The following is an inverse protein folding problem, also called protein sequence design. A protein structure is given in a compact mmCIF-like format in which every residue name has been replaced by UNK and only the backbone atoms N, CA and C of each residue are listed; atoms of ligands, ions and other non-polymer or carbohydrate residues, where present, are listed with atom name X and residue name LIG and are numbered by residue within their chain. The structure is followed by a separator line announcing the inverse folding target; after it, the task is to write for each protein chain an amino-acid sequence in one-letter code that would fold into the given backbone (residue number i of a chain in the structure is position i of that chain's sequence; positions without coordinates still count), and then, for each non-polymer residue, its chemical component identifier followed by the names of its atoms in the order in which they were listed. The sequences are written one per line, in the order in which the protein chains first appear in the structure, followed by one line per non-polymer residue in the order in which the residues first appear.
data_IF_099442116882
#
_entry.id   IF_099442116882
#
_cell.length_a   1.000
_cell.length_b   1.000
_cell.length_c   1.000
_cell.angle_alpha   90.00
_cell.angle_beta   90.00
_cell.angle_gamma   90.00
#
_symmetry.space_group_name_H-M   'P 1'
#
loop_
_entity.id
_entity.type
_entity.pdbx_description
1 polymer ?
#
# COMPACT_ATOMS: atom_id res chain seq x y z
N UNK A 1 3.03 -11.05 -24.73
CA UNK A 1 3.99 -10.72 -23.77
C UNK A 1 3.07 -10.16 -22.07
N UNK A 2 4.14 -10.53 -21.05
CA UNK A 2 3.57 -10.55 -19.75
C UNK A 2 3.51 -8.83 -19.15
N UNK A 3 2.08 -8.75 -19.12
CA UNK A 3 2.13 -7.25 -18.58
C UNK A 3 2.73 -7.05 -17.00
N UNK A 4 3.39 -5.60 -16.81
CA UNK A 4 3.82 -5.23 -15.70
C UNK A 4 2.56 -4.94 -14.37
N UNK A 5 2.77 -5.56 -13.51
CA UNK A 5 2.24 -5.16 -12.28
C UNK A 5 2.13 -4.36 -11.41
N UNK A 6 1.30 -3.35 -10.98
CA UNK A 6 1.88 -2.28 -9.86
C UNK A 6 0.59 -3.05 -8.79
N UNK A 7 1.74 -3.34 -7.30
CA UNK A 7 0.63 -3.99 -6.36
C UNK A 7 0.49 -2.10 -5.46
N UNK A 8 -0.59 -1.47 -5.27
CA UNK A 8 -0.74 -0.57 -4.47
C UNK A 8 -1.73 -1.25 -3.54
N UNK A 9 -0.56 -0.52 -1.80
CA UNK A 9 -1.57 -1.13 -0.46
C UNK A 9 -1.27 0.06 0.26
N UNK A 10 -2.73 0.50 0.57
CA UNK A 10 -2.90 2.09 1.25
C UNK A 10 -3.52 1.36 2.48
N UNK A 11 -2.47 1.72 3.65
CA UNK A 11 -2.91 0.99 4.93
C UNK A 11 -4.07 2.10 5.53
N UNK A 12 -4.74 1.41 6.22
CA UNK A 12 -5.87 2.09 6.89
C UNK A 12 -6.88 2.91 6.34
N UNK A 13 -7.16 2.61 5.00
CA UNK A 13 -7.82 2.99 3.49
C UNK A 13 -9.65 2.29 4.05
N UNK A 14 -10.47 2.86 4.77
CA UNK A 14 -11.59 2.46 5.06
C UNK A 14 -12.45 2.31 3.86
N UNK A 15 -13.55 1.12 3.35
CA UNK A 15 -13.95 1.22 2.58
C UNK A 15 -15.34 2.49 2.79
N UNK A 16 -15.42 2.73 3.51
CA UNK A 16 -16.83 3.82 4.00
C UNK A 16 -16.28 5.35 3.41
N UNK A 17 -14.98 5.61 3.22
CA UNK A 17 -14.84 6.76 2.60
C UNK A 17 -14.99 6.92 1.08
N UNK A 18 -15.50 5.29 0.53
CA UNK A 18 -15.85 5.55 -0.91
C UNK A 18 -16.87 5.40 -1.13
N UNK A 19 -17.67 4.64 -0.21
CA UNK A 19 -19.21 4.18 -0.34
C UNK A 19 -19.80 4.86 -0.21
N UNK A 20 -20.07 5.44 -1.01
CA UNK A 20 -22.10 6.35 -0.77
C UNK A 20 -21.49 7.92 -0.24
N UNK A 21 -22.00 8.85 -1.25
CA UNK A 21 -22.21 9.91 -0.92
C UNK A 21 -21.13 11.02 -0.64
N UNK A 22 -21.42 12.25 -1.19
CA UNK A 22 -20.85 13.71 -0.96
C UNK A 22 -19.69 13.63 -0.60
N UNK A 23 -18.38 12.79 -0.97
CA UNK A 23 -17.28 13.10 -0.37
C UNK A 23 -17.22 14.60 0.05
N UNK A 24 -16.70 14.97 1.10
CA UNK A 24 -16.13 15.80 1.90
C UNK A 24 -14.74 16.33 1.12
N UNK A 25 -14.52 15.94 0.71
CA UNK A 25 -12.85 15.78 0.17
C UNK A 25 -12.31 15.11 -1.17
N UNK A 26 -11.28 15.48 -1.56
CA UNK A 26 -11.00 15.36 -3.02
C UNK A 26 -9.74 13.82 -3.27
N UNK A 27 -10.18 13.72 -4.44
CA UNK A 27 -9.67 12.24 -4.62
C UNK A 27 -9.95 11.88 -6.10
N UNK A 28 -9.64 12.92 -7.56
CA UNK A 28 -9.29 12.49 -8.56
C UNK A 28 -8.59 11.59 -9.41
N UNK A 29 -7.88 11.29 -8.56
CA UNK A 29 -6.86 10.05 -8.78
C UNK A 29 -7.43 8.84 -8.94
N UNK A 30 -7.68 8.68 -7.20
CA UNK A 30 -8.68 7.71 -7.22
C UNK A 30 -9.88 7.41 -7.82
N UNK A 31 -10.76 8.25 -7.75
CA UNK A 31 -11.60 8.49 -8.40
C UNK A 31 -11.57 8.08 -10.38
N UNK A 32 -10.56 8.43 -11.16
CA UNK A 32 -10.06 8.13 -12.46
C UNK A 32 -10.07 6.97 -12.30
N UNK A 33 -9.23 6.17 -11.28
CA UNK A 33 -8.71 4.45 -11.41
C UNK A 33 -10.29 3.57 -11.28
N UNK A 34 -10.91 4.14 -10.53
CA UNK A 34 -12.27 3.59 -10.26
C UNK A 34 -13.14 3.77 -11.67
N UNK A 35 -12.91 4.70 -12.19
CA UNK A 35 -13.91 4.95 -13.39
C UNK A 35 -12.93 4.08 -14.56
N UNK A 36 -11.91 3.73 -14.27
CA UNK A 36 -11.48 3.19 -15.57
C UNK A 36 -11.59 1.56 -15.38
N UNK A 37 -11.36 1.44 -14.07
CA UNK A 37 -10.94 -0.11 -13.64
C UNK A 37 -12.30 -0.66 -13.16
N UNK A 38 -12.00 -1.92 -12.45
CA UNK A 38 -12.66 -2.78 -11.77
C UNK A 38 -12.87 -2.20 -10.33
N UNK A 39 -14.03 -2.22 -9.58
CA UNK A 39 -14.16 -1.44 -8.53
C UNK A 39 -14.84 -2.32 -7.84
N UNK A 40 -14.45 -2.81 -6.22
CA UNK A 40 -15.21 -3.84 -5.51
C UNK A 40 -15.69 -3.48 -4.70
N UNK A 41 -16.95 -3.37 -4.10
CA UNK A 41 -17.77 -2.46 -3.35
C UNK A 41 -17.99 -3.45 -1.94
N UNK A 42 -17.65 -4.61 -2.30
CA UNK A 42 -17.96 -5.63 -0.71
C UNK A 42 -16.64 -6.34 -0.66
N UNK A 43 -15.58 -5.66 -0.46
CA UNK A 43 -14.46 -6.24 0.16
C UNK A 43 -14.27 -6.39 1.08
N UNK A 44 -13.97 -7.39 1.94
CA UNK A 44 -13.59 -7.90 3.58
C UNK A 44 -12.93 -8.44 3.60
N UNK A 45 -12.45 -7.53 4.22
CA UNK A 45 -10.64 -7.87 5.00
C UNK A 45 -10.58 -9.54 5.96
N UNK A 46 -9.92 -10.06 5.55
CA UNK A 46 -9.63 -11.20 6.42
C UNK A 46 -9.13 -11.04 7.55
N UNK A 47 -8.69 -9.89 8.41
CA UNK A 47 -8.45 -9.36 9.64
C UNK A 47 -8.06 -8.13 9.56
N UNK A 48 -7.98 -7.64 11.16
CA UNK A 48 -7.94 -6.12 11.58
C UNK A 48 -7.11 -5.38 11.84
N UNK A 49 -5.80 -6.24 11.56
CA UNK A 49 -4.44 -6.35 12.11
C UNK A 49 -3.48 -6.24 10.66
N UNK A 50 -2.49 -4.67 10.32
CA UNK A 50 -1.89 -5.35 9.21
C UNK A 50 -1.11 -6.47 8.77
N UNK A 51 -0.21 -6.94 9.97
CA UNK A 51 0.28 -8.31 9.07
C UNK A 51 -0.25 -9.21 8.98
N UNK A 52 -1.87 -9.51 9.69
CA UNK A 52 -2.65 -10.49 9.65
C UNK A 52 -3.22 -10.16 8.04
N UNK A 53 -3.88 -9.16 8.03
CA UNK A 53 -4.46 -9.00 6.95
C UNK A 53 -3.38 -9.17 5.56
N UNK A 54 -2.66 -8.18 5.50
CA UNK A 54 -1.38 -8.60 4.34
C UNK A 54 -0.82 -10.33 4.16
N UNK A 55 -0.63 -11.14 5.46
CA UNK A 55 -0.30 -12.66 5.24
C UNK A 55 -1.55 -12.98 4.34
N UNK A 56 -2.62 -12.52 4.94
CA UNK A 56 -4.15 -13.25 4.10
C UNK A 56 -4.30 -12.65 2.33
N UNK A 57 -4.17 -11.15 2.17
CA UNK A 57 -3.80 -11.00 0.40
C UNK A 57 -2.42 -11.68 0.21
N UNK A 58 -0.91 -11.81 0.82
CA UNK A 58 0.01 -12.32 -0.27
C UNK A 58 -0.25 -14.02 0.00
N UNK A 59 -1.03 -14.91 0.94
CA UNK A 59 -1.01 -16.07 0.80
C UNK A 59 -2.10 -16.65 -0.46
N UNK A 60 -3.43 -15.73 -0.43
CA UNK A 60 -4.71 -15.80 -0.19
C UNK A 60 -5.26 -16.94 0.48
N UNK A 61 -4.95 -17.10 1.83
CA UNK A 61 -5.46 -17.99 2.95
C UNK A 61 -5.47 -17.26 3.85
N UNK A 62 -6.40 -17.92 4.39
CA UNK A 62 -7.31 -17.03 6.21
C UNK A 62 -6.22 -17.18 7.25
N UNK A 63 -6.23 -16.43 7.83
CA UNK A 63 -5.10 -15.76 9.06
C UNK A 63 -4.70 -17.32 9.69
N UNK A 64 -5.64 -18.64 10.03
CA UNK A 64 -5.40 -19.77 10.93
C UNK A 64 -4.78 -20.15 10.11
N UNK A 65 -4.91 -20.28 8.76
CA UNK A 65 -3.95 -21.12 7.70
C UNK A 65 -2.60 -20.55 7.57
N UNK A 66 -2.37 -19.52 7.56
CA UNK A 66 -1.03 -18.86 7.40
C UNK A 66 -0.04 -19.26 8.73
N UNK A 67 -0.81 -19.23 9.66
CA UNK A 67 0.05 -19.18 10.75
C UNK A 67 0.49 -18.01 11.45
N UNK A 68 0.28 -17.05 10.73
CA UNK A 68 0.53 -15.40 10.81
C UNK A 68 -0.43 -14.68 11.90
N UNK A 69 0.59 -14.02 13.20
CA UNK A 69 -0.13 -13.34 13.89
C UNK A 69 0.55 -11.78 14.17
N UNK A 70 -0.01 -10.84 15.08
CA UNK A 70 0.62 -9.58 15.26
C UNK A 70 2.03 -10.26 15.53
N UNK A 71 2.49 -11.10 16.29
CA UNK A 71 3.52 -11.08 16.89
C UNK A 71 4.85 -12.63 15.69
N UNK A 72 4.32 -12.90 14.92
CA UNK A 72 4.75 -13.45 14.51
C UNK A 72 4.36 -13.96 12.39
N UNK A 73 5.64 -13.03 11.94
CA UNK A 73 5.11 -12.71 10.42
C UNK A 73 5.61 -13.22 9.77
N UNK A 74 6.48 -15.09 9.92
CA UNK A 74 7.10 -15.75 8.95
C UNK A 74 5.52 -17.20 8.86
N UNK A 75 5.43 -17.24 7.70
CA UNK A 75 4.93 -18.20 7.19
C UNK A 75 6.01 -19.56 5.90
N UNK A 76 5.37 -20.51 5.79
CA UNK A 76 5.78 -21.52 5.26
C UNK A 76 5.20 -21.28 4.05
N UNK A 77 4.09 -20.88 4.22
CA UNK A 77 2.54 -21.09 2.91
C UNK A 77 3.73 -20.27 1.25
N UNK A 78 2.76 -20.88 0.43
CA UNK A 78 3.16 -20.23 -0.56
C UNK A 78 2.21 -18.96 -0.73
N UNK A 79 3.51 -18.31 -0.99
CA UNK A 79 2.80 -16.60 -1.73
C UNK A 79 2.89 -16.38 -2.99
N UNK A 80 2.08 -15.06 -3.09
CA UNK A 80 2.19 -14.80 -4.87
C UNK A 80 3.27 -13.82 -5.18
N UNK A 81 4.32 -13.70 -5.02
CA UNK A 81 5.55 -13.05 -4.64
C UNK A 81 6.39 -14.44 -5.24
N UNK A 82 7.28 -15.40 -4.45
CA UNK A 82 7.03 -16.57 -5.04
C UNK A 82 6.88 -17.31 -6.31
N UNK A 83 5.61 -17.05 -6.51
CA UNK A 83 4.69 -17.89 -7.89
C UNK A 83 5.08 -16.81 -8.92
N UNK A 84 4.98 -15.32 -8.61
CA UNK A 84 5.12 -14.68 -9.61
C UNK A 84 6.65 -14.45 -10.16
N UNK A 85 7.78 -14.38 -9.76
CA UNK A 85 8.85 -15.01 -9.51
C UNK A 85 9.60 -16.45 -10.61
N UNK A 86 9.07 -17.63 -10.08
CA UNK A 86 8.50 -18.61 -10.99
C UNK A 86 7.80 -19.13 -12.40
N UNK A 87 7.01 -17.59 -12.48
CA UNK A 87 6.52 -17.24 -13.78
C UNK A 87 7.47 -16.29 -14.57
N UNK A 88 8.58 -16.29 -13.95
CA UNK A 88 9.55 -14.49 -14.13
C UNK A 88 9.49 -13.38 -14.16
N UNK A 89 8.73 -12.58 -13.71
CA UNK A 89 8.78 -11.56 -13.20
C UNK A 89 9.70 -11.23 -12.16
N UNK A 90 10.65 -10.01 -12.25
CA UNK A 90 10.98 -9.10 -11.43
C UNK A 90 10.34 -8.84 -10.24
N UNK A 91 10.41 -8.90 -8.80
CA UNK A 91 9.49 -8.49 -7.90
C UNK A 91 10.90 -7.50 -7.09
N UNK A 92 10.04 -5.70 -7.25
CA UNK A 92 10.45 -4.82 -6.63
C UNK A 92 9.44 -4.65 -5.42
N UNK A 93 10.05 -3.92 -4.34
CA UNK A 93 9.07 -3.61 -3.41
C UNK A 93 9.62 -2.13 -2.76
N UNK A 94 8.85 -1.18 -2.55
CA UNK A 94 9.65 0.03 -1.70
C UNK A 94 8.25 0.24 -0.84
N UNK A 95 8.68 0.37 0.49
CA UNK A 95 7.91 0.71 1.81
C UNK A 95 8.45 2.19 2.40
N UNK A 96 8.10 2.52 3.65
CA UNK A 96 8.53 3.74 3.82
C UNK A 96 9.08 3.17 5.27
N UNK A 97 10.15 3.87 6.06
CA UNK A 97 10.83 3.70 6.97
C UNK A 97 9.99 3.00 8.44
N UNK A 98 9.11 2.30 8.07
CA UNK A 98 8.31 1.18 9.03
C UNK A 98 9.15 0.17 8.98
N UNK A 99 9.93 -0.55 10.17
CA UNK A 99 10.83 -1.37 10.44
C UNK A 99 9.54 -3.31 10.20
N UNK A 100 8.41 -2.87 10.88
CA UNK A 100 7.63 -3.99 11.03
C UNK A 100 6.91 -4.10 9.25
N UNK A 101 6.60 -3.28 8.30
CA UNK A 101 6.32 -3.42 6.86
C UNK A 101 6.87 -4.25 6.43
N UNK A 102 9.11 -3.37 6.65
CA UNK A 102 10.13 -4.26 6.21
C UNK A 102 10.08 -5.75 6.11
N UNK A 103 10.37 -5.99 7.43
CA UNK A 103 10.79 -7.27 8.00
C UNK A 103 9.73 -8.06 7.82
N UNK A 104 8.03 -7.91 7.33
CA UNK A 104 7.49 -8.54 6.85
C UNK A 104 7.27 -8.99 5.22
N UNK A 105 7.76 -8.03 4.50
CA UNK A 105 8.23 -8.32 3.36
C UNK A 105 9.32 -9.38 2.89
N UNK A 106 10.46 -8.64 3.70
CA UNK A 106 11.44 -9.93 3.59
C UNK A 106 11.25 -10.81 3.88
N UNK A 107 9.72 -11.57 5.06
CA UNK A 107 9.49 -12.79 5.22
C UNK A 107 8.92 -13.82 4.12
N UNK A 108 8.20 -12.80 3.06
CA UNK A 108 7.87 -13.45 2.05
C UNK A 108 8.47 -13.41 0.81
N UNK A 109 9.51 -12.55 0.62
CA UNK A 109 9.98 -12.14 -0.35
C UNK A 109 11.46 -13.32 -0.51
N UNK A 110 11.66 -14.18 0.38
CA UNK A 110 12.38 -15.28 0.80
C UNK A 110 13.83 -15.17 0.41
N UNK A 111 13.90 -14.85 -1.23
CA UNK A 111 15.67 -14.76 -2.06
C UNK A 111 15.18 -14.30 -3.06
N UNK A 112 15.66 -13.19 -3.48
CA UNK A 112 15.35 -12.63 -5.42
C UNK A 112 14.86 -11.31 -5.67
N UNK A 113 14.16 -10.82 -4.21
CA UNK A 113 13.42 -9.48 -4.55
C UNK A 113 13.99 -8.29 -4.24
N UNK A 114 14.24 -7.14 -5.10
CA UNK A 114 14.38 -5.77 -4.94
C UNK A 114 13.50 -5.33 -4.00
N UNK A 115 13.95 -5.38 -2.69
CA UNK A 115 13.05 -4.24 -1.52
C UNK A 115 14.08 -3.04 -1.56
N UNK A 116 13.27 -2.33 -0.95
CA UNK A 116 13.70 -0.87 -0.95
C UNK A 116 12.88 -0.30 0.16
N UNK A 117 13.40 -0.31 1.35
CA UNK A 117 13.20 0.86 2.46
C UNK A 117 13.79 2.23 2.35
N UNK A 118 12.73 3.47 2.25
CA UNK A 118 13.29 4.44 2.52
C UNK A 118 13.08 4.89 3.69
N UNK A 119 14.08 6.06 4.02
CA UNK A 119 14.06 6.64 5.29
C UNK A 119 13.40 7.43 5.61
N UNK A 120 12.00 7.41 4.99
CA UNK A 120 11.18 8.54 5.29
C UNK A 120 10.01 8.02 5.27
N UNK A 121 8.90 8.33 6.25
CA UNK A 121 7.61 7.47 6.65
C UNK A 121 6.64 7.91 5.98
N UNK A 122 6.70 9.34 5.61
CA UNK A 122 5.51 10.06 4.71
C UNK A 122 5.97 10.24 3.27
N UNK A 123 4.75 10.44 2.34
CA UNK A 123 4.69 10.70 1.17
C UNK A 123 5.68 12.49 1.12
N UNK A 124 5.05 13.24 1.36
CA UNK A 124 5.21 14.58 1.42
C UNK A 124 6.83 15.22 2.20
N UNK A 125 6.76 14.12 3.06
CA UNK A 125 8.69 14.27 3.53
C UNK A 125 10.08 13.51 2.94
N UNK A 126 9.55 12.94 1.42
CA UNK A 126 10.95 12.48 0.79
C UNK A 126 10.26 11.18 0.42
N UNK A 127 9.29 10.74 0.97
CA UNK A 127 8.94 8.88 0.21
C UNK A 127 8.25 8.78 -0.76
N UNK A 128 7.35 10.03 -1.19
CA UNK A 128 6.83 10.11 -2.99
C UNK A 128 7.52 10.27 -3.66
N UNK A 129 8.66 11.18 -3.85
CA UNK A 129 10.41 11.14 -4.33
C UNK A 129 10.70 10.06 -4.69
N UNK A 130 10.86 8.82 -3.19
CA UNK A 130 11.30 7.89 -3.66
C UNK A 130 10.81 6.96 -4.33
N UNK A 131 9.97 7.15 -4.27
CA UNK A 131 8.64 5.59 -4.75
C UNK A 131 8.78 6.03 -6.47
N UNK A 132 8.67 7.66 -6.80
CA UNK A 132 8.79 8.31 -8.57
C UNK A 132 10.24 7.47 -8.81
N UNK A 133 11.19 7.71 -7.94
CA UNK A 133 12.50 7.19 -8.76
C UNK A 133 12.75 5.87 -9.00
N UNK A 134 11.99 4.69 -7.99
CA UNK A 134 11.93 3.76 -8.29
C UNK A 134 10.69 3.31 -9.11
N UNK A 135 10.26 3.53 -9.95
CA UNK A 135 9.14 3.54 -11.06
C UNK A 135 9.54 3.76 -12.38
N UNK A 136 10.88 4.58 -12.20
CA UNK A 136 11.58 5.23 -13.55
C UNK A 136 11.77 3.51 -14.37
N UNK A 137 11.40 3.81 -15.44
CA UNK A 137 11.42 2.80 -16.56
C UNK A 137 13.13 2.02 -16.55
N UNK A 138 14.00 2.83 -16.52
CA UNK A 138 15.75 2.74 -16.67
C UNK A 138 15.57 1.86 -15.23
N UNK A 139 14.80 1.68 -14.23
CA UNK A 139 15.27 0.78 -12.88
C UNK A 139 14.40 -0.14 -12.92
N UNK A 140 13.56 -0.59 -13.79
CA UNK A 140 12.86 -1.55 -13.86
C UNK A 140 12.92 -2.50 -14.88
N UNK A 141 13.70 -3.73 -14.50
CA UNK A 141 13.59 -4.61 -15.89
C UNK A 141 12.21 -5.55 -16.14
N UNK A 142 11.70 -6.10 -16.87
CA UNK A 142 10.37 -6.57 -17.50
C UNK A 142 10.38 -7.61 -17.49
N UNK A 143 9.55 -8.80 -17.45
CA UNK A 143 7.90 -8.27 -16.35
C UNK A 143 8.50 -7.75 -15.45
N UNK A 144 7.70 -6.69 -14.90
CA UNK A 144 7.97 -6.73 -13.45
C UNK A 144 6.91 -6.96 -12.62
N UNK A 145 6.44 -6.92 -11.14
CA UNK A 145 5.63 -6.54 -10.37
C UNK A 145 6.39 -5.48 -9.23
N UNK A 146 5.73 -4.57 -8.95
CA UNK A 146 5.99 -3.23 -7.79
C UNK A 146 5.07 -3.57 -6.91
N UNK A 147 5.35 -3.76 -5.34
CA UNK A 147 4.63 -3.96 -4.48
C UNK A 147 4.91 -2.39 -3.45
N UNK A 148 4.36 -1.40 -3.71
CA UNK A 148 3.87 -0.25 -3.11
C UNK A 148 3.45 0.13 -1.26
N UNK A 149 4.12 0.08 -0.38
CA UNK A 149 2.94 0.35 0.75
C UNK A 149 2.97 1.58 1.39
N UNK A 150 1.97 2.58 1.12
CA UNK A 150 1.54 3.69 2.17
C UNK A 150 1.00 3.72 3.30
N UNK A 151 1.67 4.30 4.05
CA UNK A 151 1.33 4.44 5.55
C UNK A 151 0.74 5.53 5.81
N UNK A 152 0.33 6.74 4.99
CA UNK A 152 0.20 7.86 5.59
C UNK A 152 -1.24 7.92 6.60
N UNK A 153 -1.96 6.98 5.75
CA UNK A 153 -3.20 7.30 6.69
C UNK A 153 -3.62 6.37 7.97
N UNK A 154 -2.21 5.59 7.82
CA UNK A 154 -2.01 4.85 9.61
C UNK A 154 -1.90 5.66 10.86
N UNK A 155 -0.89 6.40 10.14
CA UNK A 155 -0.25 7.26 11.14
C UNK A 155 -1.25 8.72 11.82
N UNK A 156 -2.13 8.91 10.54
CA UNK A 156 -2.63 10.04 11.10
C UNK A 156 -4.32 9.42 11.70
N UNK A 157 -4.74 8.17 11.64
CA UNK A 157 -5.57 7.54 12.61
C UNK A 157 -5.28 7.12 13.79
N UNK A 158 -3.68 6.88 14.37
CA UNK A 158 -3.33 6.49 15.13
C UNK A 158 -2.91 7.59 16.26
N UNK A 159 -2.45 8.62 15.62
CA UNK A 159 -1.63 9.42 16.59
C UNK A 159 -2.02 10.88 16.69
N UNK A 160 -3.55 10.97 15.40
CA UNK A 160 -4.28 12.03 15.42
C UNK A 160 -3.41 13.32 15.63
N UNK A 161 -1.99 13.27 15.77
CA UNK A 161 -0.73 14.21 15.59
C UNK A 161 -0.29 14.98 14.51
N UNK A 162 -0.51 13.91 13.29
CA UNK A 162 0.14 14.16 12.09
C UNK A 162 -0.27 15.91 11.59
N UNK A 163 0.81 16.72 11.28
CA UNK A 163 0.96 17.68 10.69
C UNK A 163 0.30 17.56 9.64
N UNK A 164 -1.19 18.32 8.77
CA UNK A 164 -1.20 18.40 7.46
C UNK A 164 -0.84 19.15 6.52
N UNK A 165 0.72 18.73 5.39
CA UNK A 165 0.80 20.09 4.97
C UNK A 165 0.16 21.42 4.06
N UNK A 166 0.34 22.33 4.78
CA UNK A 166 -0.13 23.83 4.75
C UNK A 166 -0.77 23.49 3.11
N UNK A 167 -0.40 23.00 1.65
CA UNK A 167 -0.88 22.95 1.03
C UNK A 167 -2.31 21.65 0.83
N UNK A 168 -2.56 21.42 1.92
CA UNK A 168 -3.88 20.61 1.99
C UNK A 168 -4.81 20.65 3.36
N UNK A 169 -4.29 22.12 4.02
CA UNK A 169 -5.35 21.89 5.25
C UNK A 169 -6.08 23.33 4.91
N UNK A 170 -6.88 23.23 4.41
CA UNK A 170 -8.42 23.52 3.46
C UNK A 170 -9.52 22.59 3.90
N UNK A 171 -10.54 23.47 4.09
CA UNK A 171 -11.82 22.43 3.80
C UNK A 171 -12.48 22.23 2.37
N UNK A 172 -11.71 22.62 1.41
CA UNK A 172 -11.34 21.60 0.15
C UNK A 172 -11.18 20.08 0.22
N UNK A 173 -10.07 20.40 0.17
CA UNK A 173 -9.92 18.85 0.93
C UNK A 173 -9.93 18.14 1.82
N UNK A 174 -10.81 17.92 2.99
CA UNK A 174 -11.02 17.63 3.34
C UNK A 174 -12.33 18.41 5.20
N UNK A 175 -13.31 17.71 5.88
CA UNK A 175 -13.26 18.94 6.69
C UNK A 175 -13.19 18.04 8.08
N UNK A 176 -12.06 17.40 7.99
CA UNK A 176 -11.20 16.64 9.34
C UNK A 176 -9.42 16.10 8.80
N UNK A 177 -8.44 16.23 9.16
CA UNK A 177 -7.59 15.38 9.32
C UNK A 177 -7.33 14.13 8.37
N UNK A 178 -8.27 12.98 8.49
CA UNK A 178 -8.25 11.82 8.00
C UNK A 178 -8.80 12.28 6.30
N UNK A 179 -9.58 13.17 6.32
CA UNK A 179 -10.07 13.17 4.55
C UNK A 179 -8.97 14.06 4.14
N UNK A 180 -8.33 15.32 4.68
CA UNK A 180 -7.32 16.11 4.07
C UNK A 180 -5.94 14.77 3.89
N UNK A 181 -5.57 13.66 4.69
CA UNK A 181 -4.69 12.90 4.22
C UNK A 181 -4.92 11.79 3.25
N UNK A 182 -6.88 11.73 3.07
CA UNK A 182 -6.87 11.10 2.17
C UNK A 182 -6.47 11.58 0.60
N UNK A 183 -7.08 12.95 0.80
CA UNK A 183 -6.68 13.66 -0.23
C UNK A 183 -5.26 14.21 -0.55
N UNK A 184 -4.42 13.88 0.22
CA UNK A 184 -2.77 14.07 0.12
C UNK A 184 -2.12 12.88 -0.80
N UNK A 185 -2.86 11.34 -0.12
CA UNK A 185 -2.16 10.26 -0.45
C UNK A 185 -3.05 10.55 -2.08
N UNK A 186 -3.80 10.94 -1.92
CA UNK A 186 -4.83 10.69 -3.96
C UNK A 186 -3.35 11.86 -4.62
N UNK A 187 -2.91 12.64 -4.16
CA UNK A 187 -2.69 13.78 -5.21
C UNK A 187 -1.14 12.78 -5.70
N UNK A 188 -0.65 11.98 -4.75
CA UNK A 188 0.21 11.17 -5.40
C UNK A 188 0.16 10.24 -6.31
N UNK A 189 -1.03 9.59 -6.35
CA UNK A 189 -1.30 8.79 -7.06
C UNK A 189 -1.56 9.48 -8.76
#
# INVERSE_FOLDING_TARGET
MKSNILFLLIDSFRADYFHEHKKSYSTPNIDQLIKKGVYFTQSISCADGTAVAMGGIFTGLYPVNTGISSYKYKTTKPNFFTHLQKLGYNIFTTVPSYALVDMMLLAFLKQGGNNFQSKFERLDDGYGNDIIKRLDKDNLKEPWLHFLYLGDLHMSNITQTMDIPKRFDSEKFGKNKIERSISLSDDWL
#
